data_IF_732502561721
#
_entry.id   IF_732502561721
#
_cell.length_a   1.000
_cell.length_b   1.000
_cell.length_c   1.000
_cell.angle_alpha   90.00
_cell.angle_beta   90.00
_cell.angle_gamma   90.00
#
_symmetry.space_group_name_H-M   'P 1'
#
loop_
_entity.id
_entity.type
_entity.pdbx_description
1 polymer ?
#
# COMPACT_ATOMS: atom_id res chain seq x y z
N UNK A 1 0.89 -25.14 -16.07
CA UNK A 1 1.09 -25.81 -17.28
C UNK A 1 -0.41 -26.31 -17.78
N UNK A 2 -1.02 -26.15 -18.33
CA UNK A 2 -2.41 -27.13 -18.56
C UNK A 2 -1.77 -27.94 -20.15
N UNK A 3 -1.82 -29.01 -19.57
CA UNK A 3 -1.57 -30.46 -20.47
C UNK A 3 -2.64 -30.58 -20.92
N UNK A 4 -2.58 -30.60 -21.99
CA UNK A 4 -3.87 -31.15 -23.37
C UNK A 4 -4.50 -32.56 -22.99
N UNK A 5 -5.65 -32.52 -22.72
CA UNK A 5 -5.95 -33.90 -21.68
C UNK A 5 -6.89 -33.92 -23.52
N UNK A 6 -6.13 -34.81 -24.42
CA UNK A 6 -6.68 -35.31 -25.51
C UNK A 6 -7.33 -36.46 -25.18
N UNK A 7 -9.32 -37.09 -25.95
CA UNK A 7 -9.57 -38.31 -25.57
C UNK A 7 -9.77 -38.48 -27.25
N UNK A 8 -9.93 -39.82 -26.96
CA UNK A 8 -10.26 -40.33 -27.68
C UNK A 8 -11.59 -41.45 -27.78
N UNK A 9 -12.33 -41.08 -28.55
CA UNK A 9 -13.45 -41.79 -28.87
C UNK A 9 -12.95 -42.92 -29.50
N UNK A 10 -13.44 -44.22 -28.82
CA UNK A 10 -12.75 -45.82 -29.63
C UNK A 10 -14.25 -45.74 -30.44
N UNK A 11 -14.34 -46.14 -31.34
CA UNK A 11 -15.37 -46.47 -32.38
C UNK A 11 -14.73 -47.66 -33.44
N UNK A 12 -14.94 -49.04 -33.31
CA UNK A 12 -14.48 -50.04 -34.17
C UNK A 12 -14.79 -49.81 -35.45
N UNK A 13 -14.19 -50.34 -36.78
CA UNK A 13 -14.53 -50.43 -37.79
C UNK A 13 -13.72 -49.48 -38.51
N UNK A 14 -12.17 -49.37 -38.74
CA UNK A 14 -11.08 -48.61 -39.93
C UNK A 14 -11.70 -47.48 -40.16
N UNK A 15 -12.35 -46.22 -39.25
CA UNK A 15 -12.01 -44.74 -39.62
C UNK A 15 -11.26 -44.51 -38.63
N UNK A 16 -10.31 -43.16 -39.03
CA UNK A 16 -9.64 -42.19 -38.20
C UNK A 16 -9.99 -42.44 -36.81
N UNK A 17 -9.22 -42.48 -35.74
CA UNK A 17 -9.78 -41.69 -34.13
C UNK A 17 -9.94 -40.26 -34.76
N UNK A 18 -11.51 -40.14 -34.53
CA UNK A 18 -12.00 -38.72 -34.12
C UNK A 18 -10.78 -38.25 -32.37
N UNK A 19 -10.28 -36.88 -32.35
CA UNK A 19 -9.30 -36.41 -31.51
C UNK A 19 -10.88 -35.61 -30.57
N UNK A 20 -11.12 -35.99 -29.45
CA UNK A 20 -12.24 -34.64 -28.52
C UNK A 20 -11.39 -33.94 -27.65
N UNK A 21 -11.27 -32.95 -27.61
CA UNK A 21 -11.07 -32.15 -26.27
C UNK A 21 -12.41 -31.74 -25.36
N UNK A 22 -12.10 -32.55 -24.36
CA UNK A 22 -13.00 -32.19 -23.29
C UNK A 22 -13.34 -30.42 -23.10
N UNK A 23 -14.58 -29.89 -23.18
CA UNK A 23 -14.89 -28.78 -22.69
C UNK A 23 -14.87 -28.45 -20.96
N UNK A 24 -14.05 -27.48 -20.56
CA UNK A 24 -13.89 -27.39 -19.00
C UNK A 24 -14.27 -25.61 -18.91
N UNK A 25 -14.84 -25.49 -17.76
CA UNK A 25 -15.05 -24.34 -17.29
C UNK A 25 -14.67 -24.46 -15.93
N UNK A 26 -13.65 -23.31 -16.09
CA UNK A 26 -12.90 -22.85 -15.21
C UNK A 26 -13.17 -21.78 -14.17
N UNK A 27 -13.71 -21.72 -13.03
CA UNK A 27 -14.28 -20.45 -12.44
C UNK A 27 -12.81 -20.39 -11.02
N UNK A 28 -12.87 -19.16 -11.23
CA UNK A 28 -11.63 -18.75 -10.26
C UNK A 28 -11.75 -17.36 -9.96
N UNK A 29 -12.08 -17.06 -8.81
CA UNK A 29 -12.14 -15.42 -7.99
C UNK A 29 -11.41 -15.87 -6.49
N UNK A 30 -11.06 -14.35 -5.97
CA UNK A 30 -10.51 -14.77 -4.67
C UNK A 30 -11.31 -14.66 -3.93
N UNK A 31 -10.82 -15.13 -2.48
CA UNK A 31 -11.49 -15.57 -1.53
C UNK A 31 -11.52 -14.28 -0.50
N UNK A 32 -10.74 -13.42 -0.75
CA UNK A 32 -10.93 -11.52 -0.09
C UNK A 32 -10.29 -10.45 -1.25
N UNK A 33 -10.98 -9.52 -0.55
CA UNK A 33 -11.39 -8.27 -1.23
C UNK A 33 -9.74 -7.84 -1.43
N UNK A 34 -9.68 -7.56 -0.63
CA UNK A 34 -8.03 -7.02 -0.24
C UNK A 34 -6.89 -8.29 -0.11
N UNK A 35 -5.81 -8.08 -0.44
CA UNK A 35 -5.24 -9.35 -0.59
C UNK A 35 -3.19 -8.72 -1.27
N UNK A 36 -2.35 -8.73 -0.53
CA UNK A 36 -1.23 -8.15 -0.55
C UNK A 36 -0.43 -8.24 0.15
N UNK A 37 0.72 -7.26 0.05
CA UNK A 37 1.68 -7.25 1.08
C UNK A 37 2.41 -5.75 1.36
N UNK A 38 2.68 -5.54 2.94
CA UNK A 38 2.55 -4.81 3.39
C UNK A 38 4.74 -4.78 3.52
N UNK A 39 5.33 -3.97 3.04
CA UNK A 39 7.08 -3.54 3.29
C UNK A 39 6.89 -3.20 4.81
N UNK A 40 6.46 -3.65 5.81
CA UNK A 40 6.14 -3.02 7.26
C UNK A 40 7.32 -3.48 8.09
N UNK A 41 8.57 -3.97 8.07
CA UNK A 41 9.43 -4.27 8.83
C UNK A 41 10.33 -3.46 8.89
N UNK A 42 11.29 -3.07 10.31
CA UNK A 42 12.10 -2.53 10.68
C UNK A 42 13.55 -3.46 10.06
N UNK A 43 15.02 -2.44 9.41
CA UNK A 43 15.70 -3.16 8.98
C UNK A 43 15.78 -2.09 7.63
N UNK A 44 16.58 -2.60 6.82
CA UNK A 44 17.27 -2.13 5.50
C UNK A 44 16.13 -2.76 4.53
N UNK A 45 15.57 -1.51 4.27
CA UNK A 45 14.19 -1.22 3.26
C UNK A 45 14.89 -1.85 1.51
N UNK A 46 13.77 -2.64 1.16
CA UNK A 46 13.80 -3.08 0.37
C UNK A 46 14.35 -2.07 -1.23
N UNK A 47 15.35 -2.75 -2.21
CA UNK A 47 15.55 -2.10 -3.64
C UNK A 47 14.90 -1.52 -3.91
N UNK A 48 15.00 -0.86 -5.26
CA UNK A 48 14.16 -0.83 -6.29
C UNK A 48 13.49 -1.82 -6.57
N UNK A 49 14.51 -2.60 -7.05
CA UNK A 49 15.04 -4.14 -7.96
C UNK A 49 13.83 -4.91 -7.51
N UNK A 50 14.26 -5.25 -6.07
CA UNK A 50 13.34 -5.74 -5.07
C UNK A 50 11.88 -6.03 -5.15
N UNK A 51 11.33 -4.42 -4.75
CA UNK A 51 10.04 -3.83 -5.14
C UNK A 51 9.54 -4.15 -6.22
N UNK A 52 10.19 -4.18 -7.33
CA UNK A 52 9.80 -4.24 -8.73
C UNK A 52 9.24 -5.08 -9.14
N UNK A 53 10.41 -6.37 -8.85
CA UNK A 53 10.31 -8.10 -9.19
C UNK A 53 9.19 -8.74 -7.76
N UNK A 54 8.58 -7.81 -6.52
CA UNK A 54 7.74 -8.42 -5.98
C UNK A 54 6.34 -7.77 -6.46
N UNK A 55 6.35 -6.78 -7.35
CA UNK A 55 4.83 -6.45 -8.21
C UNK A 55 4.31 -7.46 -9.03
N UNK A 56 5.74 -7.83 -9.42
CA UNK A 56 5.78 -8.93 -10.85
C UNK A 56 4.95 -10.36 -9.99
N UNK A 57 5.80 -10.60 -9.11
CA UNK A 57 4.87 -11.66 -8.26
C UNK A 57 3.99 -10.87 -7.64
N UNK A 58 3.14 -10.31 -7.77
CA UNK A 58 2.26 -10.09 -6.52
C UNK A 58 1.00 -10.40 -8.23
N UNK A 59 1.06 -9.69 -9.10
CA UNK A 59 0.51 -10.09 -10.32
C UNK A 59 0.00 -11.55 -11.00
N UNK A 60 1.33 -12.23 -11.01
CA UNK A 60 1.75 -14.04 -10.80
C UNK A 60 0.52 -14.16 -9.92
N UNK A 61 0.52 -14.08 -8.52
CA UNK A 61 -0.27 -14.74 -7.61
C UNK A 61 -1.61 -13.74 -7.57
N UNK A 62 -1.95 -12.93 -8.05
CA UNK A 62 -3.28 -12.38 -8.09
C UNK A 62 -3.58 -11.56 -6.88
N UNK A 63 -2.36 -11.09 -6.11
CA UNK A 63 -2.55 -9.96 -5.12
C UNK A 63 -2.94 -8.73 -5.73
N UNK A 64 -3.35 -7.74 -4.97
CA UNK A 64 -4.05 -6.58 -5.63
C UNK A 64 -3.53 -4.95 -4.57
N UNK A 65 -2.61 -5.39 -3.69
CA UNK A 65 -2.61 -4.17 -2.87
C UNK A 65 -1.20 -4.26 -2.31
N UNK A 66 -0.35 -3.50 -2.43
CA UNK A 66 1.28 -3.12 -1.97
C UNK A 66 1.01 -2.35 -0.93
N UNK A 67 1.38 -2.15 0.42
CA UNK A 67 1.62 -0.92 1.14
C UNK A 67 3.22 -0.53 1.40
N UNK A 68 3.65 0.36 1.11
CA UNK A 68 4.96 0.15 0.98
C UNK A 68 4.73 1.41 2.38
N UNK A 69 5.62 0.99 3.59
CA UNK A 69 5.61 0.81 5.16
C UNK A 69 7.01 0.73 5.62
N UNK A 70 8.81 1.15 4.44
CA UNK A 70 9.34 -0.03 5.61
C UNK A 70 9.74 1.15 6.69
N UNK A 71 9.90 -0.05 8.11
CA UNK A 71 10.18 1.12 9.56
C UNK A 71 11.26 1.94 9.49
N UNK A 72 12.18 2.11 8.15
CA UNK A 72 13.62 2.74 8.72
C UNK A 72 13.49 3.92 7.46
N UNK A 73 12.18 4.41 6.88
CA UNK A 73 12.16 5.60 5.78
C UNK A 73 11.81 6.65 6.96
N UNK A 74 13.22 7.97 6.79
CA UNK A 74 12.85 9.03 7.59
C UNK A 74 11.46 9.71 7.20
N UNK A 75 11.11 9.84 5.54
CA UNK A 75 10.59 10.32 4.64
C UNK A 75 9.44 10.34 5.22
N UNK A 76 8.57 8.99 5.94
CA UNK A 76 7.32 8.51 6.26
C UNK A 76 7.35 9.11 7.84
N UNK A 77 8.60 9.19 8.76
CA UNK A 77 8.50 9.69 9.75
C UNK A 77 8.70 11.21 10.22
N UNK A 78 10.41 11.17 10.84
CA UNK A 78 10.96 12.35 11.50
C UNK A 78 10.60 12.94 10.09
N UNK A 79 10.72 13.00 9.25
CA UNK A 79 11.18 13.81 7.99
C UNK A 79 9.76 13.92 6.98
N UNK A 80 8.68 13.54 7.45
CA UNK A 80 7.20 13.35 7.00
C UNK A 80 6.98 15.04 5.94
N UNK A 81 7.57 16.11 6.22
CA UNK A 81 7.21 17.27 5.78
C UNK A 81 8.23 17.52 4.45
N UNK A 82 9.15 16.97 4.03
CA UNK A 82 9.97 16.75 3.44
C UNK A 82 9.55 16.37 2.16
N UNK A 83 9.83 16.48 0.89
CA UNK A 83 9.47 15.47 -0.40
C UNK A 83 10.31 14.99 -0.59
N UNK A 84 10.68 13.74 -1.07
CA UNK A 84 11.13 12.56 -1.32
C UNK A 84 12.50 13.24 -2.09
N UNK A 85 13.83 12.87 -2.13
CA UNK A 85 14.92 12.83 -3.20
C UNK A 85 14.12 12.28 -4.69
N UNK A 86 14.68 13.13 -5.81
CA UNK A 86 14.57 13.30 -7.10
C UNK A 86 14.92 11.26 -7.65
N UNK A 87 15.98 10.69 -7.15
CA UNK A 87 16.01 9.38 -7.62
C UNK A 87 14.74 8.72 -6.72
N UNK A 88 14.47 8.99 -5.74
CA UNK A 88 13.25 8.08 -4.93
C UNK A 88 11.49 8.73 -5.34
N UNK A 89 11.72 9.79 -5.98
CA UNK A 89 10.14 10.20 -6.65
C UNK A 89 10.33 9.34 -8.00
N UNK A 90 11.74 8.67 -8.82
CA UNK A 90 11.61 8.39 -10.29
C UNK A 90 11.11 6.97 -9.18
N UNK A 91 12.16 6.30 -8.30
CA UNK A 91 11.49 4.93 -7.86
C UNK A 91 10.05 4.73 -7.75
N UNK A 92 9.53 5.29 -6.74
CA UNK A 92 7.98 5.98 -6.91
C UNK A 92 6.74 5.32 -8.14
N UNK A 93 7.93 5.91 -9.22
CA UNK A 93 6.71 6.48 -10.61
C UNK A 93 6.87 4.90 -11.41
N UNK A 94 8.19 4.16 -11.09
CA UNK A 94 8.57 3.29 -11.41
C UNK A 94 7.76 2.04 -10.84
N UNK A 95 7.41 2.35 -9.62
CA UNK A 95 6.59 1.40 -8.88
C UNK A 95 5.22 1.47 -9.34
N UNK A 96 4.92 2.69 -9.43
CA UNK A 96 3.03 2.94 -10.11
C UNK A 96 2.99 2.56 -11.29
N UNK A 97 3.69 2.71 -11.91
CA UNK A 97 3.77 2.09 -13.37
C UNK A 97 4.25 0.41 -13.51
N UNK A 98 4.51 0.11 -12.62
CA UNK A 98 4.69 -1.92 -12.36
C UNK A 98 3.62 -1.93 -12.08
N UNK A 99 2.83 -1.13 -10.90
CA UNK A 99 1.54 -1.49 -9.87
C UNK A 99 0.53 -1.74 -10.79
N UNK A 100 -0.08 -0.75 -11.34
CA UNK A 100 -0.70 -0.71 -12.15
C UNK A 100 -0.70 -1.73 -13.47
N UNK A 101 0.44 -2.27 -14.05
CA UNK A 101 0.45 -2.99 -15.18
C UNK A 101 0.51 -4.43 -14.62
N UNK A 102 0.25 -4.77 -13.43
CA UNK A 102 -0.17 -5.79 -12.23
C UNK A 102 -1.49 -5.94 -11.40
N UNK A 103 -2.41 -4.73 -12.27
CA UNK A 103 -3.89 -4.64 -11.24
C UNK A 103 -3.09 -4.44 -9.74
N UNK A 104 -2.11 -3.84 -8.96
CA UNK A 104 -1.76 -3.98 -8.18
C UNK A 104 -1.80 -2.44 -7.37
N UNK A 105 -2.82 -1.92 -6.80
CA UNK A 105 -2.86 -0.70 -5.60
C UNK A 105 -1.77 -0.51 -5.00
N UNK A 106 -1.00 0.73 -5.87
CA UNK A 106 -0.05 1.23 -4.66
C UNK A 106 -0.20 2.05 -3.60
N UNK A 107 0.01 1.61 -2.15
CA UNK A 107 -0.28 2.02 -1.53
C UNK A 107 1.10 3.11 -0.24
N UNK A 108 1.09 4.11 0.17
CA UNK A 108 1.87 4.42 0.96
C UNK A 108 1.19 4.84 2.53
N UNK A 109 2.00 4.65 3.17
CA UNK A 109 1.91 4.58 4.58
C UNK A 109 2.70 6.12 5.02
N UNK A 110 2.10 6.55 5.89
CA UNK A 110 2.73 7.66 6.80
C UNK A 110 2.92 7.39 8.27
N UNK A 111 3.84 7.75 8.71
CA UNK A 111 3.76 7.97 10.83
C UNK A 111 4.42 9.39 11.26
N UNK A 112 3.28 10.28 11.09
CA UNK A 112 3.84 11.65 11.71
C UNK A 112 4.18 11.80 12.85
N UNK A 113 3.44 10.98 14.06
CA UNK A 113 2.85 11.10 15.32
C UNK A 113 4.15 11.46 16.08
N UNK A 114 5.29 11.01 16.24
CA UNK A 114 6.40 11.28 17.12
C UNK A 114 6.96 12.48 16.74
N UNK A 115 6.38 13.27 15.34
CA UNK A 115 7.49 14.89 15.36
C UNK A 115 6.34 15.84 14.30
N UNK A 116 5.26 15.34 14.60
CA UNK A 116 3.96 16.35 14.33
C UNK A 116 2.68 17.29 15.82
N UNK A 117 3.15 18.10 15.82
CA UNK A 117 1.74 18.85 16.49
C UNK A 117 0.28 18.54 15.38
N UNK A 118 -0.02 17.73 16.73
CA UNK A 118 -1.47 16.98 16.03
C UNK A 118 -2.55 17.71 15.77
N UNK A 119 -2.38 18.96 17.01
CA UNK A 119 -3.18 20.76 16.79
C UNK A 119 -3.07 21.35 15.87
N UNK A 120 -1.72 21.03 15.65
CA UNK A 120 -1.49 22.50 14.57
C UNK A 120 -2.09 22.28 12.78
N UNK A 121 -2.71 23.15 12.33
CA UNK A 121 -3.51 23.35 11.07
C UNK A 121 -2.65 23.96 10.31
N UNK A 122 -1.22 23.98 10.37
CA UNK A 122 -0.04 24.12 9.44
C UNK A 122 0.68 22.72 9.12
N UNK A 123 0.45 22.15 10.47
CA UNK A 123 0.75 20.58 10.10
C UNK A 123 0.02 19.87 9.29
N UNK A 124 -1.30 19.84 9.52
CA UNK A 124 -2.16 18.98 8.57
C UNK A 124 -2.14 19.72 6.68
N UNK A 125 -2.04 20.72 6.96
CA UNK A 125 -1.56 21.39 5.19
C UNK A 125 -0.75 20.72 4.73
N UNK A 126 0.56 20.61 5.56
CA UNK A 126 1.89 20.17 5.07
C UNK A 126 1.84 18.66 5.15
N UNK A 127 0.83 17.79 5.68
CA UNK A 127 0.58 16.39 5.53
C UNK A 127 -0.16 16.42 4.46
N UNK A 128 -1.16 17.21 4.22
CA UNK A 128 -2.12 16.69 2.68
C UNK A 128 -0.88 17.42 1.27
N UNK A 129 -0.54 18.49 2.02
CA UNK A 129 0.81 18.76 0.84
C UNK A 129 1.55 17.37 0.23
N UNK A 130 1.90 16.83 1.30
CA UNK A 130 3.11 15.47 1.36
C UNK A 130 1.68 14.45 0.67
N UNK A 131 0.94 14.42 0.78
CA UNK A 131 -0.30 13.17 0.63
C UNK A 131 -0.16 13.66 -1.24
N UNK A 132 -0.47 14.95 -1.50
CA UNK A 132 -0.81 15.63 -2.96
C UNK A 132 0.66 15.26 -3.69
N UNK A 133 1.74 14.75 -2.88
CA UNK A 133 2.62 14.71 -3.99
C UNK A 133 2.83 13.33 -4.17
N UNK A 134 2.40 12.68 -2.91
CA UNK A 134 2.37 10.90 -3.51
C UNK A 134 1.69 10.38 -4.97
N UNK A 135 0.07 11.24 -4.48
CA UNK A 135 -0.77 11.22 -5.24
C UNK A 135 0.08 11.47 -7.03
N UNK A 136 0.35 12.53 -6.97
CA UNK A 136 1.27 13.15 -8.06
C UNK A 136 2.82 12.08 -8.57
N UNK A 137 3.06 11.25 -7.67
CA UNK A 137 4.08 9.81 -8.01
C UNK A 137 3.16 8.76 -8.33
N UNK A 138 2.01 8.60 -8.26
CA UNK A 138 0.93 7.52 -8.64
C UNK A 138 0.71 6.42 -7.03
N UNK A 139 0.52 6.88 -6.42
CA UNK A 139 -0.09 6.37 -4.87
C UNK A 139 -1.37 6.65 -5.42
N UNK A 140 -1.92 5.53 -4.91
CA UNK A 140 -3.38 5.75 -4.79
C UNK A 140 -4.90 5.46 -3.83
N UNK A 141 -3.89 5.15 -2.60
CA UNK A 141 -4.15 4.69 -1.37
C UNK A 141 -3.30 5.10 -0.49
N UNK A 142 -3.60 5.35 0.81
CA UNK A 142 -3.10 5.60 1.87
C UNK A 142 -3.41 5.61 3.30
N UNK A 143 -2.10 5.21 3.99
CA UNK A 143 -2.05 4.66 5.73
C UNK A 143 -1.79 5.77 6.56
N UNK A 144 -2.34 6.53 7.35
CA UNK A 144 -2.04 6.93 8.49
C UNK A 144 -1.45 5.98 9.52
N UNK A 145 -0.98 6.32 10.15
CA UNK A 145 -0.01 5.36 11.40
C UNK A 145 0.31 6.08 12.27
N UNK A 146 0.03 5.76 13.52
CA UNK A 146 0.23 6.56 14.74
C UNK A 146 1.14 5.09 15.78
N UNK A 147 2.27 4.54 15.27
CA UNK A 147 2.72 3.58 15.76
C UNK A 147 3.95 4.25 17.14
N UNK A 148 4.18 3.94 18.14
CA UNK A 148 5.34 3.65 18.77
C UNK A 148 4.79 5.59 19.26
N UNK A 149 4.18 5.92 19.44
CA UNK A 149 3.92 7.23 20.44
C UNK A 149 3.26 6.96 21.92
N UNK A 150 3.82 7.86 22.66
CA UNK A 150 3.12 8.38 23.66
C UNK A 150 2.12 8.36 23.90
N UNK A 151 1.32 8.55 25.32
CA UNK A 151 -0.01 8.88 25.96
C UNK A 151 0.33 10.12 26.45
N UNK A 152 1.06 9.90 27.03
CA UNK A 152 1.71 11.25 28.09
C UNK A 152 2.37 12.09 27.43
N UNK A 153 3.23 12.03 26.92
CA UNK A 153 4.29 12.65 25.87
C UNK A 153 4.22 12.88 24.69
N UNK A 154 4.05 14.45 24.61
CA UNK A 154 3.38 15.42 23.23
C UNK A 154 4.84 15.39 22.34
N UNK A 155 4.90 15.69 21.07
CA UNK A 155 5.69 16.32 20.29
C UNK A 155 5.34 17.88 20.56
N UNK A 156 4.76 18.56 20.83
CA UNK A 156 4.57 19.78 21.15
C UNK A 156 3.61 19.53 22.29
N UNK A 157 3.97 21.08 22.87
CA UNK A 157 2.69 22.03 24.10
C UNK A 157 1.42 21.82 23.67
N UNK A 158 1.75 22.33 23.02
CA UNK A 158 0.00 22.79 22.28
C UNK A 158 -1.17 21.60 22.44
N UNK A 159 -0.42 20.23 21.91
CA UNK A 159 -1.05 19.24 21.62
C UNK A 159 -1.72 18.79 23.19
N UNK A 160 -0.73 19.27 24.37
CA UNK A 160 -1.06 19.26 26.04
C UNK A 160 -1.89 19.82 26.51
N UNK A 161 -2.01 21.22 25.65
CA UNK A 161 -3.10 22.50 25.91
C UNK A 161 -4.51 21.99 25.45
N UNK A 162 -4.69 21.76 23.91
CA UNK A 162 -5.59 21.31 23.25
C UNK A 162 -6.93 20.09 23.83
N UNK A 163 -6.04 18.85 24.02
CA UNK A 163 -6.22 17.47 24.12
C UNK A 163 -6.05 16.75 25.43
N UNK A 164 -5.22 17.18 26.23
CA UNK A 164 -4.77 16.78 27.36
C UNK A 164 -3.89 15.64 27.73
N UNK A 165 -4.19 14.64 28.64
CA UNK A 165 -3.00 13.18 28.32
C UNK A 165 -4.00 12.41 28.64
N UNK A 166 -3.18 10.99 28.74
CA UNK A 166 -3.59 9.79 28.57
C UNK A 166 -4.31 9.19 26.89
N UNK A 167 -4.79 7.65 27.10
CA UNK A 167 -5.58 6.93 25.47
C UNK A 167 -6.36 8.41 25.29
N UNK A 168 -7.58 8.82 25.74
CA UNK A 168 -8.99 9.79 25.37
C UNK A 168 -8.03 10.72 24.61
N UNK A 169 -6.98 11.32 25.00
CA UNK A 169 -6.60 12.38 25.08
C UNK A 169 -5.99 11.95 23.36
N UNK A 170 -5.21 10.99 23.18
CA UNK A 170 -4.36 10.52 22.10
C UNK A 170 -5.43 10.16 21.02
N UNK A 171 -6.35 9.57 21.25
CA UNK A 171 -7.39 9.25 20.30
C UNK A 171 -8.15 10.46 19.70
N UNK A 172 -8.37 10.90 20.40
CA UNK A 172 -9.28 12.82 20.34
C UNK A 172 -8.01 13.39 18.67
N UNK A 173 -6.49 13.83 19.09
CA UNK A 173 -6.05 13.89 18.76
C UNK A 173 -5.49 12.95 17.06
N UNK A 174 -5.32 11.66 17.56
CA UNK A 174 -5.28 10.84 16.07
C UNK A 174 -6.64 11.28 15.16
N UNK A 175 -8.01 10.68 15.69
CA UNK A 175 -9.11 10.92 15.07
C UNK A 175 -9.19 12.31 14.17
N UNK A 176 -8.62 13.72 14.88
CA UNK A 176 -8.63 14.84 14.02
C UNK A 176 -8.12 14.87 12.87
N UNK A 177 -6.74 14.60 13.10
CA UNK A 177 -5.54 14.23 11.84
C UNK A 177 -6.32 13.41 10.71
N UNK A 178 -6.94 12.25 11.54
CA UNK A 178 -7.52 10.95 10.26
C UNK A 178 -8.55 11.73 10.18
N UNK A 179 -9.91 12.42 10.16
CA UNK A 179 -10.56 13.27 9.50
C UNK A 179 -10.08 14.37 8.62
N UNK A 180 -9.01 14.95 9.33
CA UNK A 180 -8.58 16.00 7.93
C UNK A 180 -7.83 15.40 6.82
N UNK A 181 -7.52 14.53 7.06
CA UNK A 181 -7.25 13.86 5.96
C UNK A 181 -8.19 12.94 4.83
N UNK A 182 -9.19 12.31 5.60
CA UNK A 182 -10.23 11.47 4.98
C UNK A 182 -10.83 12.72 4.04
N UNK A 183 -11.51 13.98 4.52
CA UNK A 183 -11.76 15.37 4.22
C UNK A 183 -10.77 15.88 3.25
N UNK A 184 -9.49 15.89 3.07
CA UNK A 184 -9.02 16.01 1.71
C UNK A 184 -9.06 14.87 0.37
N UNK A 185 -9.30 13.61 0.98
CA UNK A 185 -9.22 12.59 -0.25
C UNK A 185 -10.33 12.03 -0.76
N UNK A 186 -11.70 12.77 -0.47
CA UNK A 186 -12.88 12.77 -0.47
C UNK A 186 -13.49 13.14 -1.65
#
# INVERSE_FOLDING_TARGET
TLRQLTGGTGGGTGAPASRTVPGVQIRDWPGTAVRGLAEGFYGTPWTREQRLAQLDFMGRTKQNRYLYAPGDDPYRQARWREPYPAGQRADFRALAERAEANHVTLAWAVSPGQAMCLSSDRDIRDLTRKIDAMWALGVRAFQLQFQNVSYSEWHCEQDAETFGSGPEAAAKAQARVADAVAAHLA
#
